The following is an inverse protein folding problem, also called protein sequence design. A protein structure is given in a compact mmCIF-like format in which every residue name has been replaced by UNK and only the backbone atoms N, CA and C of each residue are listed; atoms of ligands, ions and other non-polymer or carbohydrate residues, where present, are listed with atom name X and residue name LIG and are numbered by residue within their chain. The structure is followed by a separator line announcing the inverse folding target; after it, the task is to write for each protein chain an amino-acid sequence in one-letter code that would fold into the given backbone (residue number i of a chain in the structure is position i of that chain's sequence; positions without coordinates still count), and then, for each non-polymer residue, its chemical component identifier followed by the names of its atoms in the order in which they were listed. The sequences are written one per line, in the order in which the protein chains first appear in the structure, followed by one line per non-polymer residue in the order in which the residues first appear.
data_IF_191016147812
#
_entry.id   IF_191016147812
#
_cell.length_a   1.000
_cell.length_b   1.000
_cell.length_c   1.000
_cell.angle_alpha   90.00
_cell.angle_beta   90.00
_cell.angle_gamma   90.00
#
_symmetry.space_group_name_H-M   'P 1'
#
loop_
_entity.id
_entity.type
_entity.pdbx_description
1 polymer ?
#
# COMPACT_ATOMS: atom_id res chain seq x y z
N UNK A 1 4.87 -25.03 -14.60
CA UNK A 1 4.19 -24.19 -15.23
C UNK A 1 2.68 -25.13 -15.69
N UNK A 2 1.29 -24.46 -15.33
CA UNK A 2 -0.15 -25.42 -15.70
C UNK A 2 0.20 -25.84 -17.13
N UNK A 3 -0.13 -27.26 -17.44
CA UNK A 3 -0.14 -27.75 -18.55
C UNK A 3 -1.32 -27.85 -19.00
N UNK A 4 -1.59 -27.46 -20.72
CA UNK A 4 -2.65 -27.55 -21.33
C UNK A 4 -3.16 -28.96 -21.99
N UNK A 5 -4.38 -29.67 -21.33
CA UNK A 5 -4.39 -30.72 -21.70
C UNK A 5 -4.90 -31.13 -23.20
N UNK A 6 -4.42 -32.21 -23.80
CA UNK A 6 -4.78 -32.06 -25.03
C UNK A 6 -5.99 -32.28 -25.44
N UNK A 7 -6.48 -33.06 -24.75
CA UNK A 7 -7.96 -33.64 -24.90
C UNK A 7 -9.14 -33.10 -24.86
N UNK A 8 -9.13 -31.94 -24.05
CA UNK A 8 -10.22 -31.31 -23.46
C UNK A 8 -10.15 -29.25 -23.53
N UNK A 9 -8.48 -29.36 -23.41
CA UNK A 9 -7.99 -28.00 -23.38
C UNK A 9 -7.89 -27.29 -21.99
N UNK A 10 -8.24 -28.07 -21.12
CA UNK A 10 -8.55 -27.59 -19.60
C UNK A 10 -6.99 -27.55 -19.21
N UNK A 11 -6.65 -26.48 -18.06
CA UNK A 11 -5.47 -26.16 -17.72
C UNK A 11 -5.07 -27.19 -16.48
N UNK A 12 -3.74 -28.20 -16.77
CA UNK A 12 -4.02 -29.27 -15.47
C UNK A 12 -2.81 -28.47 -14.46
N UNK A 13 -2.98 -28.33 -12.90
CA UNK A 13 -2.02 -27.96 -12.21
C UNK A 13 -1.24 -28.58 -11.82
N UNK A 14 -0.30 -29.38 -11.35
CA UNK A 14 0.16 -29.93 -11.37
C UNK A 14 1.33 -29.44 -9.46
N UNK A 15 1.71 -30.30 -8.59
CA UNK A 15 2.07 -30.01 -7.60
C UNK A 15 2.95 -28.82 -7.49
N UNK A 16 4.17 -28.69 -8.01
CA UNK A 16 4.73 -27.69 -8.59
C UNK A 16 4.47 -26.41 -9.12
N UNK A 17 3.10 -26.29 -9.70
CA UNK A 17 2.23 -24.95 -10.09
C UNK A 17 1.63 -24.37 -8.86
N UNK A 18 1.27 -25.89 -8.35
CA UNK A 18 0.36 -25.11 -6.97
C UNK A 18 1.09 -24.32 -6.15
N UNK A 19 2.35 -24.67 -5.83
CA UNK A 19 3.47 -24.51 -5.09
C UNK A 19 3.81 -22.91 -5.54
N UNK A 20 3.97 -22.71 -6.83
CA UNK A 20 4.17 -21.72 -7.35
C UNK A 20 2.98 -20.26 -6.98
N UNK A 21 1.85 -21.12 -7.02
CA UNK A 21 0.55 -20.38 -6.65
C UNK A 21 0.58 -19.50 -5.60
N UNK A 22 0.71 -20.74 -4.16
CA UNK A 22 1.24 -20.67 -3.00
C UNK A 22 1.99 -19.33 -2.93
N UNK A 23 3.78 -19.29 -3.19
CA UNK A 23 4.49 -18.27 -3.70
C UNK A 23 3.63 -17.02 -3.85
N UNK A 24 3.46 -16.69 -4.96
CA UNK A 24 2.84 -15.58 -5.82
C UNK A 24 2.01 -14.94 -4.80
N UNK A 25 0.71 -15.46 -4.17
CA UNK A 25 -0.05 -14.88 -3.73
C UNK A 25 0.57 -14.59 -1.96
N UNK A 26 1.36 -15.14 -1.35
CA UNK A 26 2.61 -14.70 -0.42
C UNK A 26 2.73 -13.59 -0.95
N UNK A 27 3.75 -13.21 -1.69
CA UNK A 27 3.89 -12.04 -2.32
C UNK A 27 3.90 -10.71 -2.28
N UNK A 28 2.03 -11.46 -2.87
CA UNK A 28 1.19 -10.63 -3.57
C UNK A 28 0.35 -9.97 -1.51
N UNK A 29 0.48 -10.18 -0.62
CA UNK A 29 -0.13 -10.10 0.83
C UNK A 29 1.20 -9.19 1.52
N UNK A 30 2.76 -9.21 0.87
CA UNK A 30 3.28 -8.13 0.97
C UNK A 30 3.72 -7.03 0.20
N UNK A 31 2.43 -6.91 -1.04
CA UNK A 31 2.49 -5.99 -2.17
C UNK A 31 3.44 -6.03 -2.94
N UNK A 32 3.77 -7.43 -3.24
CA UNK A 32 4.81 -7.31 -4.07
C UNK A 32 3.95 -7.11 -5.23
N UNK A 33 4.82 -6.21 -6.79
CA UNK A 33 4.04 -5.88 -7.86
C UNK A 33 4.41 -6.85 -8.74
N UNK A 34 3.39 -6.99 -9.81
CA UNK A 34 3.58 -8.57 -10.60
C UNK A 34 5.06 -8.30 -11.40
N UNK A 35 5.84 -7.60 -11.57
CA UNK A 35 6.95 -7.76 -11.86
C UNK A 35 8.24 -7.96 -10.82
N UNK A 36 8.19 -7.52 -9.96
CA UNK A 36 9.01 -8.19 -8.57
C UNK A 36 8.92 -9.45 -8.76
N UNK A 37 7.60 -10.27 -8.84
CA UNK A 37 7.02 -11.21 -8.12
C UNK A 37 7.84 -12.01 -9.61
N UNK A 38 8.02 -11.91 -10.84
CA UNK A 38 8.23 -12.59 -12.10
C UNK A 38 9.99 -12.69 -12.21
N UNK A 39 10.55 -11.18 -10.86
CA UNK A 39 12.12 -11.34 -10.76
C UNK A 39 12.79 -11.93 -10.31
N UNK A 40 11.74 -12.60 -8.92
CA UNK A 40 11.98 -13.67 -8.01
C UNK A 40 12.03 -15.04 -8.27
N UNK A 41 11.16 -15.00 -9.58
CA UNK A 41 10.65 -16.52 -9.94
C UNK A 41 11.56 -16.81 -10.58
N UNK A 42 12.12 -15.85 -11.61
CA UNK A 42 13.62 -15.93 -12.55
C UNK A 42 14.38 -15.96 -11.94
N UNK A 43 15.12 -16.06 -10.69
CA UNK A 43 16.12 -15.73 -10.13
C UNK A 43 16.08 -17.12 -9.38
N UNK A 44 15.00 -18.00 -8.96
CA UNK A 44 14.53 -19.16 -8.65
C UNK A 44 14.79 -20.43 -9.52
N UNK A 45 14.23 -19.85 -10.71
CA UNK A 45 14.43 -20.50 -11.61
C UNK A 45 15.78 -20.86 -12.15
N UNK A 46 16.30 -20.27 -12.18
CA UNK A 46 18.00 -20.38 -12.70
C UNK A 46 18.82 -20.93 -11.95
N UNK A 47 17.85 -22.30 -10.64
CA UNK A 47 18.91 -22.92 -9.50
C UNK A 47 19.80 -21.34 -8.36
N UNK A 48 19.34 -20.44 -8.68
CA UNK A 48 20.08 -19.22 -7.23
C UNK A 48 18.69 -18.89 -6.23
N UNK A 49 19.04 -18.39 -5.15
CA UNK A 49 18.21 -17.92 -3.91
C UNK A 49 17.90 -16.90 -4.11
N UNK A 50 16.39 -16.19 -4.17
CA UNK A 50 16.25 -15.30 -4.05
C UNK A 50 15.97 -14.57 -3.00
N UNK A 51 16.31 -14.99 -1.98
CA UNK A 51 16.30 -14.52 -0.28
C UNK A 51 17.51 -13.08 -0.59
N UNK A 52 18.27 -12.78 -0.89
CA UNK A 52 18.82 -11.43 -1.08
C UNK A 52 17.71 -10.33 -1.49
N UNK A 53 17.07 -10.64 -2.84
CA UNK A 53 16.22 -9.66 -3.29
C UNK A 53 15.05 -9.61 -2.65
N UNK A 54 14.25 -10.33 -2.53
CA UNK A 54 12.98 -10.62 -1.61
C UNK A 54 13.25 -9.37 -0.40
N UNK A 55 14.40 -9.76 0.74
CA UNK A 55 14.70 -9.25 1.84
C UNK A 55 15.38 -7.42 1.36
N UNK A 56 15.83 -7.26 0.48
CA UNK A 56 15.86 -5.69 -0.55
C UNK A 56 14.93 -4.91 -0.81
N UNK A 57 13.53 -5.72 -1.60
CA UNK A 57 12.48 -5.48 -1.64
C UNK A 57 11.49 -5.13 -0.47
N UNK A 58 11.51 -5.43 0.81
CA UNK A 58 11.17 -5.55 1.90
C UNK A 58 11.32 -4.36 2.58
N UNK A 59 12.45 -4.51 2.90
CA UNK A 59 13.08 -3.35 3.32
C UNK A 59 12.57 -1.95 2.54
N UNK A 60 12.85 -1.67 1.24
CA UNK A 60 12.45 -0.31 0.85
C UNK A 60 10.92 -0.44 1.10
N UNK A 61 10.49 -1.16 0.64
CA UNK A 61 8.61 -1.19 0.97
C UNK A 61 8.22 -0.95 2.53
N UNK A 62 8.79 -1.15 3.66
CA UNK A 62 9.05 -0.92 4.61
C UNK A 62 9.54 0.43 5.41
N UNK A 63 10.46 1.09 4.64
CA UNK A 63 11.20 2.46 4.70
C UNK A 63 9.84 3.65 3.99
N UNK A 64 9.04 2.95 2.93
CA UNK A 64 7.92 3.96 2.23
C UNK A 64 6.44 3.59 3.03
N UNK A 65 6.39 2.79 3.65
CA UNK A 65 5.62 2.29 4.56
C UNK A 65 5.44 3.29 5.76
N UNK A 66 6.47 3.38 6.49
CA UNK A 66 6.44 3.97 7.53
C UNK A 66 6.63 5.80 7.16
N UNK A 67 7.45 5.94 6.12
CA UNK A 67 7.18 7.26 5.56
C UNK A 67 5.61 7.79 5.60
N UNK A 68 4.71 7.08 4.77
CA UNK A 68 3.48 7.22 4.96
C UNK A 68 2.46 7.58 5.82
N UNK A 69 3.28 5.93 6.81
CA UNK A 69 2.73 6.16 8.69
C UNK A 69 2.56 7.30 8.98
N UNK A 70 4.04 7.81 9.01
CA UNK A 70 4.23 8.86 9.67
C UNK A 70 3.14 10.38 9.40
N UNK A 71 3.13 10.31 8.10
CA UNK A 71 2.85 11.55 7.40
C UNK A 71 0.86 11.63 7.70
N UNK A 72 0.79 10.89 7.55
CA UNK A 72 -0.76 10.11 8.02
C UNK A 72 -0.95 10.28 9.63
N UNK A 73 0.06 9.88 10.68
CA UNK A 73 -0.16 10.37 11.73
C UNK A 73 -0.11 11.67 12.40
N UNK A 74 1.03 12.49 11.46
CA UNK A 74 1.05 14.03 11.51
C UNK A 74 -0.24 14.98 11.34
N UNK A 75 -0.93 14.44 9.72
CA UNK A 75 -2.34 14.83 9.76
C UNK A 75 -3.23 14.40 10.58
N UNK A 76 -3.17 12.96 11.42
CA UNK A 76 -4.10 13.03 11.70
C UNK A 76 -3.87 14.16 13.46
N UNK A 77 -2.79 14.06 13.72
CA UNK A 77 -2.28 15.07 14.91
C UNK A 77 -3.40 16.78 14.67
N UNK A 78 -3.26 17.04 13.57
CA UNK A 78 -3.65 18.43 13.06
C UNK A 78 -4.78 18.07 13.15
N UNK A 79 -5.31 17.14 12.32
CA UNK A 79 -6.80 17.33 12.33
C UNK A 79 -8.17 16.88 13.72
N UNK A 80 -6.63 16.55 14.38
CA UNK A 80 -7.47 16.34 16.13
C UNK A 80 -7.43 17.57 17.02
N UNK A 81 -6.81 18.69 16.79
CA UNK A 81 -6.04 20.15 17.45
C UNK A 81 -6.89 20.62 16.57
N UNK A 82 -7.56 20.54 15.26
CA UNK A 82 -8.42 21.27 14.84
C UNK A 82 -9.95 21.36 15.22
N UNK A 83 -9.97 19.73 15.33
CA UNK A 83 -11.26 19.34 16.06
C UNK A 83 -11.29 20.03 17.82
N UNK A 84 -10.42 20.08 18.19
CA UNK A 84 -10.21 20.68 19.63
C UNK A 84 -10.34 22.07 19.82
N UNK A 85 -10.00 22.61 18.63
CA UNK A 85 -9.78 24.28 18.92
C UNK A 85 -11.58 24.95 18.07
N UNK A 86 -12.11 23.85 17.20
CA UNK A 86 -13.00 24.04 16.76
C UNK A 86 -14.25 23.93 17.63
N UNK A 87 -14.40 22.93 18.44
CA UNK A 87 -15.67 22.70 19.77
C UNK A 87 -15.76 23.98 20.24
N UNK A 88 -15.46 24.96 20.87
CA UNK A 88 -15.99 26.01 21.51
C UNK A 88 -15.63 26.97 20.29
N UNK A 89 -15.79 27.05 19.20
CA UNK A 89 -16.01 28.25 17.70
C UNK A 89 -17.59 28.13 17.63
N UNK A 90 -18.02 29.26 17.48
CA UNK A 90 -19.32 29.68 16.73
C UNK A 90 -19.79 29.40 15.71
N UNK A 91 -20.63 28.46 15.24
CA UNK A 91 -21.00 28.55 13.84
C UNK A 91 -21.39 29.93 13.00
N UNK A 92 -20.18 30.61 12.18
CA UNK A 92 -20.78 32.01 11.64
C UNK A 92 -21.20 31.88 9.92
N UNK A 93 -21.97 32.12 9.12
CA UNK A 93 -22.30 32.62 8.18
C UNK A 93 -20.80 33.13 7.24
N UNK A 94 -20.98 32.60 6.03
CA UNK A 94 -19.98 33.65 4.89
C UNK A 94 -20.16 34.84 4.88
N UNK A 95 -18.65 35.86 5.17
CA UNK A 95 -19.06 37.20 5.22
C UNK A 95 -18.37 37.83 3.57
N UNK A 96 -18.16 38.32 2.75
CA UNK A 96 -17.48 39.04 1.85
C UNK A 96 -16.67 38.01 0.83
N UNK A 97 -15.81 37.79 1.65
CA UNK A 97 -14.52 36.84 1.21
C UNK A 97 -14.54 35.88 1.91
N UNK A 98 -14.99 35.43 3.14
CA UNK A 98 -14.68 34.43 4.34
C UNK A 98 -15.50 33.39 3.74
N UNK A 99 -15.27 32.09 3.30
CA UNK A 99 -15.69 31.10 3.60
C UNK A 99 -16.12 30.18 4.41
N UNK A 100 -15.10 29.97 5.22
CA UNK A 100 -15.21 29.24 6.43
C UNK A 100 -14.42 29.87 7.58
N UNK A 101 -15.02 29.97 8.85
CA UNK A 101 -14.17 31.11 9.75
C UNK A 101 -13.46 29.75 10.77
N UNK A 102 -13.56 28.51 10.38
CA UNK A 102 -12.75 27.24 11.05
C UNK A 102 -11.70 27.05 10.20
N UNK A 103 -11.90 26.93 9.08
CA UNK A 103 -10.40 27.44 8.15
C UNK A 103 -9.74 28.31 8.10
N UNK A 104 -10.32 29.26 7.50
CA UNK A 104 -9.90 30.85 7.23
C UNK A 104 -8.95 31.18 8.35
N UNK A 105 -9.42 30.93 9.65
CA UNK A 105 -8.80 31.73 10.64
C UNK A 105 -8.93 33.02 10.45
N UNK A 106 -10.08 33.71 10.97
CA UNK A 106 -10.41 34.69 11.21
C UNK A 106 -9.67 35.30 12.97
N UNK A 107 -8.49 36.52 12.57
CA UNK A 107 -7.86 36.48 14.03
C UNK A 107 -8.97 37.31 14.03
N UNK A 108 -10.24 37.67 15.16
CA UNK A 108 -11.20 38.42 15.42
C UNK A 108 -10.49 39.30 16.31
N UNK A 109 -10.11 40.01 15.78
CA UNK A 109 -10.28 41.86 16.28
C UNK A 109 -11.27 42.59 16.13
#
# INVERSE_FOLDING_TARGET
MPIKNTENGYKSYNQQAQQRLKFILSARQLDFSVEEIKEILLVADNGSTACPLVREIVEHRLAETEKKFNDALALRNVLRNAIDDWKSKPDKSPTGDMLCHLIQGGNDE
#
